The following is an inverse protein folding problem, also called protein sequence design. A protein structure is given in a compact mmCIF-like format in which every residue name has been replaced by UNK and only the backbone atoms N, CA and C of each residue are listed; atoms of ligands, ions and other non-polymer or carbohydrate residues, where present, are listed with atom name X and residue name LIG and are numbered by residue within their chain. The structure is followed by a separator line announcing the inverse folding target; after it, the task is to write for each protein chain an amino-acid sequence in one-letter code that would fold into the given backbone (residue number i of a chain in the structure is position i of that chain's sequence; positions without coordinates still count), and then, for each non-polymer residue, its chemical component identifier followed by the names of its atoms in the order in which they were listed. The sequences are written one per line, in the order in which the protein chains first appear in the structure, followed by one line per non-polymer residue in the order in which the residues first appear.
data_IF_936036877504
#
_entry.id   IF_936036877504
#
_cell.length_a   1.000
_cell.length_b   1.000
_cell.length_c   1.000
_cell.angle_alpha   90.00
_cell.angle_beta   90.00
_cell.angle_gamma   90.00
#
_symmetry.space_group_name_H-M   'P 1'
#
loop_
_entity.id
_entity.type
_entity.pdbx_description
1 polymer ?
#
# COMPACT_ATOMS: atom_id res chain seq x y z
N UNK A 1 51.59 -21.23 -17.47
CA UNK A 1 51.22 -21.17 -16.30
C UNK A 1 50.73 -19.80 -16.26
N UNK A 2 51.04 -18.40 -15.81
CA UNK A 2 50.37 -17.44 -15.96
C UNK A 2 48.73 -17.27 -16.36
N UNK A 3 48.77 -17.28 -18.00
CA UNK A 3 46.98 -16.82 -17.90
C UNK A 3 46.32 -17.94 -17.21
N UNK A 4 46.62 -19.20 -16.74
CA UNK A 4 45.46 -19.87 -16.18
C UNK A 4 45.20 -19.22 -14.84
N UNK A 5 46.35 -18.94 -14.20
CA UNK A 5 46.48 -18.30 -12.77
C UNK A 5 45.84 -17.15 -12.78
N UNK A 6 45.57 -16.17 -13.90
CA UNK A 6 44.93 -14.59 -14.24
C UNK A 6 43.34 -15.27 -13.79
N UNK A 7 43.11 -15.97 -15.36
CA UNK A 7 41.71 -16.45 -15.03
C UNK A 7 41.41 -17.34 -13.73
N UNK A 8 41.83 -17.97 -13.36
CA UNK A 8 41.52 -18.52 -11.64
C UNK A 8 41.38 -17.50 -10.79
N UNK A 9 42.33 -16.33 -10.88
CA UNK A 9 42.35 -15.88 -9.54
C UNK A 9 41.06 -14.85 -10.03
N UNK A 10 40.99 -14.28 -11.42
CA UNK A 10 39.34 -13.40 -11.93
C UNK A 10 38.20 -14.70 -11.22
N UNK A 11 37.84 -15.49 -11.65
CA UNK A 11 36.82 -16.79 -10.97
C UNK A 11 36.50 -16.58 -9.88
N UNK A 12 37.75 -16.16 -8.82
CA UNK A 12 37.62 -16.10 -6.96
C UNK A 12 37.13 -14.73 -7.18
N UNK A 13 37.53 -13.97 -7.64
CA UNK A 13 37.35 -12.23 -7.45
C UNK A 13 35.34 -12.10 -7.66
N UNK A 14 35.63 -12.58 -8.88
CA UNK A 14 34.20 -12.65 -9.54
C UNK A 14 32.92 -13.42 -8.55
N UNK A 15 33.36 -14.58 -7.76
CA UNK A 15 32.81 -15.39 -7.23
C UNK A 15 32.58 -14.95 -5.91
N UNK A 16 33.38 -14.17 -4.99
CA UNK A 16 33.64 -13.18 -4.00
C UNK A 16 32.70 -12.41 -3.91
N UNK A 17 32.86 -11.53 -5.21
CA UNK A 17 31.83 -10.00 -5.59
C UNK A 17 30.11 -10.65 -5.46
N UNK A 18 30.06 -11.81 -6.04
CA UNK A 18 28.76 -12.16 -6.45
C UNK A 18 28.35 -12.53 -4.79
N UNK A 19 28.73 -13.06 -3.77
CA UNK A 19 28.41 -13.99 -2.75
C UNK A 19 28.06 -12.77 -1.65
N UNK A 20 29.54 -11.89 -1.49
CA UNK A 20 29.30 -10.44 -0.81
C UNK A 20 27.79 -9.55 -1.36
N UNK A 21 27.35 -9.47 -2.41
CA UNK A 21 26.50 -8.57 -3.24
C UNK A 21 25.03 -9.86 -2.58
N UNK A 22 25.01 -11.06 -2.88
CA UNK A 22 23.72 -11.85 -2.34
C UNK A 22 24.04 -11.47 -0.82
N UNK A 23 24.43 -11.49 -0.32
CA UNK A 23 24.86 -11.47 1.13
C UNK A 23 24.33 -10.10 1.81
N UNK A 24 24.40 -9.23 0.90
CA UNK A 24 24.15 -7.94 1.64
C UNK A 24 22.37 -7.82 1.47
N UNK A 25 22.04 -8.44 0.05
CA UNK A 25 20.98 -7.97 0.04
C UNK A 25 19.85 -8.99 0.47
N UNK A 26 20.20 -9.88 1.01
CA UNK A 26 19.53 -11.00 2.03
C UNK A 26 19.65 -10.01 3.55
N UNK A 27 20.87 -9.83 3.83
CA UNK A 27 20.63 -8.78 5.27
C UNK A 27 19.38 -7.74 4.82
N UNK A 28 19.62 -6.84 4.43
CA UNK A 28 18.49 -6.29 4.01
C UNK A 28 17.35 -6.65 3.57
N UNK A 29 17.12 -7.32 3.05
CA UNK A 29 15.88 -8.19 3.33
C UNK A 29 15.39 -8.68 4.40
N UNK A 30 16.20 -9.29 5.28
CA UNK A 30 15.99 -9.25 6.50
C UNK A 30 15.63 -8.59 7.33
N UNK A 31 16.17 -7.31 7.41
CA UNK A 31 16.26 -6.34 7.61
C UNK A 31 14.82 -5.56 7.81
N UNK A 32 14.29 -5.84 6.59
CA UNK A 32 13.13 -5.27 6.02
C UNK A 32 11.97 -6.05 7.09
N UNK A 33 12.22 -7.55 6.80
CA UNK A 33 11.21 -8.20 7.25
C UNK A 33 11.24 -8.30 8.81
N UNK A 34 11.94 -7.55 10.01
CA UNK A 34 12.38 -7.82 11.17
C UNK A 34 11.95 -6.34 11.38
N UNK A 35 11.70 -5.48 10.29
CA UNK A 35 10.72 -3.84 10.43
C UNK A 35 9.69 -4.37 10.67
N UNK A 36 8.90 -5.30 9.53
CA UNK A 36 7.54 -4.97 9.35
C UNK A 36 6.87 -6.27 10.49
N UNK A 37 7.75 -6.92 10.69
CA UNK A 37 6.99 -7.84 12.63
C UNK A 37 7.31 -6.61 13.25
N UNK A 38 7.93 -6.07 13.95
CA UNK A 38 8.26 -4.98 14.96
C UNK A 38 7.04 -3.91 14.49
N UNK A 39 6.71 -3.42 13.19
CA UNK A 39 6.02 -2.70 13.12
C UNK A 39 4.18 -3.12 13.31
N UNK A 40 3.78 -4.42 12.91
CA UNK A 40 2.82 -5.41 12.65
C UNK A 40 2.58 -5.46 14.33
N UNK A 41 3.81 -5.69 15.52
CA UNK A 41 3.25 -5.81 16.35
C UNK A 41 2.95 -5.08 17.31
N UNK A 42 3.59 -3.58 16.52
CA UNK A 42 2.86 -2.25 17.80
C UNK A 42 1.73 -1.68 16.91
N UNK A 43 1.32 -2.04 15.69
CA UNK A 43 -0.31 -1.58 15.17
C UNK A 43 -1.01 -2.54 15.55
N UNK A 44 -0.66 -4.11 16.13
CA UNK A 44 -1.85 -4.91 16.68
C UNK A 44 -1.99 -4.46 18.08
N UNK A 45 -0.59 -3.94 18.57
CA UNK A 45 -0.67 -4.10 20.57
C UNK A 45 -1.94 -3.03 20.65
N UNK A 46 -1.91 -1.91 19.81
CA UNK A 46 -2.47 -0.78 20.10
C UNK A 46 -4.05 -1.07 20.34
N UNK A 47 -4.92 -1.82 19.41
CA UNK A 47 -6.07 -1.85 19.58
C UNK A 47 -6.24 -3.14 20.36
N UNK A 48 -5.53 -3.57 20.58
CA UNK A 48 -5.83 -4.95 21.75
C UNK A 48 -5.82 -4.00 23.22
N UNK A 49 -5.08 -3.25 23.20
CA UNK A 49 -4.60 -2.64 24.78
C UNK A 49 -5.57 -1.52 24.93
N UNK A 50 -6.42 -1.17 23.77
CA UNK A 50 -7.74 -0.34 23.77
C UNK A 50 -9.06 -1.22 24.24
N UNK A 51 -9.11 -2.19 23.70
CA UNK A 51 -10.04 -3.18 24.08
C UNK A 51 -9.89 -3.88 25.63
N UNK A 52 -8.48 -4.09 26.27
CA UNK A 52 -8.61 -4.55 27.07
C UNK A 52 -8.64 -3.45 28.01
N UNK A 53 -8.30 -2.21 27.66
CA UNK A 53 -8.58 -1.16 29.01
C UNK A 53 -10.45 -0.90 29.04
N UNK A 54 -10.96 -0.83 27.67
CA UNK A 54 -12.47 -0.77 27.72
C UNK A 54 -13.32 -2.32 28.82
N UNK A 55 -12.39 -3.06 28.39
CA UNK A 55 -12.96 -4.71 29.15
C UNK A 55 -12.75 -4.50 30.77
N UNK A 56 -11.93 -3.92 30.93
CA UNK A 56 -11.21 -3.52 32.51
C UNK A 56 -12.42 -2.11 33.32
N UNK A 57 -13.31 -1.44 32.30
CA UNK A 57 -13.89 -0.32 33.04
C UNK A 57 -15.33 -0.91 33.19
N UNK A 58 -15.35 -2.13 32.13
CA UNK A 58 -16.56 -3.00 32.55
C UNK A 58 -16.63 -3.82 34.15
N UNK A 59 -15.55 -4.26 33.72
CA UNK A 59 -15.54 -4.74 35.13
C UNK A 59 -15.21 -4.30 36.88
N UNK A 60 -14.56 -2.91 36.45
CA UNK A 60 -14.87 -2.05 37.73
C UNK A 60 -15.54 -1.73 38.22
N UNK A 61 -15.79 -2.29 39.69
CA UNK A 61 -16.85 -2.38 40.36
C UNK A 61 -16.71 -0.63 41.33
N UNK A 62 -15.42 -0.25 41.16
CA UNK A 62 -15.20 1.35 41.91
C UNK A 62 -16.69 2.22 40.71
N UNK A 63 -16.50 1.96 39.69
CA UNK A 63 -17.70 2.84 38.87
C UNK A 63 -18.68 2.54 38.97
N UNK A 64 -19.74 3.02 39.78
CA UNK A 64 -21.18 3.49 39.71
C UNK A 64 -21.41 2.79 38.17
N UNK A 65 -22.73 1.75 38.29
CA UNK A 65 -23.18 1.48 37.14
C UNK A 65 -23.93 2.31 36.11
N UNK A 66 -24.55 3.30 37.04
CA UNK A 66 -25.36 4.68 36.09
C UNK A 66 -24.50 5.45 35.67
N UNK A 67 -23.37 5.29 35.88
CA UNK A 67 -21.79 6.34 35.34
C UNK A 67 -21.08 5.35 33.83
N UNK A 68 -21.01 3.94 33.97
CA UNK A 68 -20.70 3.51 32.99
C UNK A 68 -21.30 3.51 31.52
N UNK A 69 -20.71 4.29 30.67
CA UNK A 69 -21.52 4.64 29.41
C UNK A 69 -21.31 3.63 28.59
N UNK A 70 -22.27 2.25 28.73
CA UNK A 70 -21.79 0.76 28.48
C UNK A 70 -22.42 1.00 26.90
N UNK A 71 -23.28 1.68 26.16
CA UNK A 71 -23.19 2.08 24.59
C UNK A 71 -21.85 2.32 24.27
N UNK A 72 -21.45 3.42 24.77
CA UNK A 72 -19.86 3.93 24.13
C UNK A 72 -18.79 2.79 24.43
N UNK A 73 -18.57 1.98 25.38
CA UNK A 73 -17.77 1.17 25.58
C UNK A 73 -17.73 0.07 24.78
N UNK A 74 -18.90 -0.47 24.13
CA UNK A 74 -19.54 -1.55 23.41
C UNK A 74 -19.05 -1.12 21.91
N UNK A 75 -19.04 0.56 21.88
CA UNK A 75 -18.55 1.02 20.43
C UNK A 75 -17.31 0.90 20.15
N UNK A 76 -16.48 1.15 21.67
CA UNK A 76 -15.15 1.33 21.39
C UNK A 76 -14.34 -0.52 21.23
N UNK A 77 -15.09 -1.49 21.64
CA UNK A 77 -14.52 -2.42 21.65
C UNK A 77 -14.67 -3.14 19.91
N UNK A 78 -16.02 -2.92 19.84
CA UNK A 78 -16.57 -3.13 18.12
C UNK A 78 -15.73 -2.35 16.43
N UNK A 79 -15.58 -1.34 17.06
CA UNK A 79 -14.59 -0.86 15.90
C UNK A 79 -13.09 -0.53 16.47
N UNK A 80 -12.82 -1.33 17.99
CA UNK A 80 -11.11 -1.57 17.47
C UNK A 80 -11.30 -3.55 17.39
N UNK A 81 -12.20 -4.29 16.86
CA UNK A 81 -12.06 -5.86 16.77
C UNK A 81 -12.63 -5.84 15.11
N UNK A 82 -12.70 -4.73 14.53
CA UNK A 82 -13.17 -4.48 13.31
C UNK A 82 -12.05 -4.22 12.42
N UNK A 83 -11.09 -2.93 13.27
CA UNK A 83 -9.85 -2.59 12.96
C UNK A 83 -8.92 -3.64 12.86
N UNK A 84 -8.91 -4.52 13.61
CA UNK A 84 -7.90 -5.99 14.17
C UNK A 84 -8.27 -6.67 12.86
N UNK A 85 -9.73 -7.13 12.45
CA UNK A 85 -9.69 -8.17 11.42
C UNK A 85 -9.51 -7.40 10.70
N UNK A 86 -9.83 -6.33 9.96
CA UNK A 86 -9.21 -5.87 8.30
C UNK A 86 -7.78 -5.69 8.35
N UNK A 87 -6.97 -5.56 9.60
CA UNK A 87 -5.30 -5.42 9.30
C UNK A 87 -4.84 -7.17 9.23
N UNK A 88 -5.61 -8.33 10.07
CA UNK A 88 -5.25 -9.47 9.82
C UNK A 88 -5.58 -10.02 8.27
N UNK A 89 -6.74 -9.42 7.68
CA UNK A 89 -6.94 -10.04 6.49
C UNK A 89 -5.88 -9.46 5.55
N UNK A 90 -5.84 -8.36 5.71
CA UNK A 90 -4.49 -7.69 5.00
C UNK A 90 -3.24 -8.01 5.00
N UNK A 91 -2.72 -8.47 5.95
CA UNK A 91 -1.63 -9.30 6.47
C UNK A 91 -2.01 -10.75 5.38
N UNK A 92 -3.08 -11.58 5.88
CA UNK A 92 -3.51 -12.28 4.76
C UNK A 92 -3.51 -12.65 3.69
N UNK A 93 -4.18 -11.96 3.15
CA UNK A 93 -3.71 -11.45 2.00
C UNK A 93 -2.61 -11.31 1.25
N UNK A 94 -1.73 -10.74 1.56
CA UNK A 94 -0.44 -10.52 1.34
C UNK A 94 0.39 -11.85 1.65
N UNK A 95 -0.04 -12.93 2.21
CA UNK A 95 0.91 -13.82 2.55
C UNK A 95 0.52 -14.71 1.74
N UNK A 96 -0.92 -15.08 1.20
CA UNK A 96 -1.28 -16.00 -0.18
C UNK A 96 -1.21 -15.17 -1.35
N UNK A 97 -0.63 -13.57 -1.57
CA UNK A 97 -0.22 -13.51 -2.64
C UNK A 97 1.24 -13.83 -3.27
N UNK A 98 2.23 -13.47 -1.93
CA UNK A 98 3.40 -14.22 -2.14
C UNK A 98 3.80 -15.55 -2.43
N UNK A 99 2.84 -16.43 -2.05
CA UNK A 99 2.40 -17.92 -2.30
C UNK A 99 2.67 -18.70 -4.13
N UNK A 100 2.24 -17.45 -4.64
CA UNK A 100 1.97 -17.73 -6.02
C UNK A 100 0.92 -18.36 -6.33
N UNK A 101 0.09 -18.56 -5.12
CA UNK A 101 -1.27 -19.70 -5.71
C UNK A 101 -2.36 -18.69 -6.14
N UNK A 102 -1.80 -17.07 -6.35
CA UNK A 102 -3.63 -16.54 -6.55
C UNK A 102 -4.38 -16.71 -8.05
N UNK A 103 -5.23 -16.94 -8.20
CA UNK A 103 -6.29 -17.31 -9.22
C UNK A 103 -6.83 -16.12 -9.83
N UNK A 104 -6.11 -15.39 -10.90
CA UNK A 104 -6.37 -14.18 -11.03
C UNK A 104 -7.65 -14.43 -12.27
N UNK A 105 -8.88 -13.64 -12.17
CA UNK A 105 -10.17 -14.09 -12.78
C UNK A 105 -10.47 -12.76 -13.93
N UNK A 106 -9.56 -13.18 -14.85
CA UNK A 106 -10.01 -12.12 -15.98
C UNK A 106 -11.57 -11.97 -16.28
N UNK A 107 -12.00 -10.39 -16.58
CA UNK A 107 -13.75 -10.03 -17.39
C UNK A 107 -13.13 -8.80 -17.97
N UNK A 108 -13.74 -9.06 -19.31
CA UNK A 108 -13.65 -7.60 -19.74
C UNK A 108 -14.77 -6.65 -19.39
N UNK A 109 -14.31 -5.33 -18.39
CA UNK A 109 -15.14 -4.59 -17.62
C UNK A 109 -14.48 -3.39 -18.31
N UNK A 110 -15.47 -2.24 -17.90
CA UNK A 110 -15.59 -0.98 -17.70
C UNK A 110 -14.62 -0.17 -16.56
N UNK A 111 -13.11 0.43 -16.87
CA UNK A 111 -12.31 0.65 -15.11
C UNK A 111 -13.27 2.06 -15.02
N UNK A 112 -14.21 2.93 -15.58
CA UNK A 112 -14.75 3.99 -15.07
C UNK A 112 -15.88 3.61 -14.09
N UNK A 113 -16.01 2.74 -14.08
CA UNK A 113 -17.73 1.97 -13.51
C UNK A 113 -16.37 1.67 -11.85
N UNK A 114 -15.37 0.79 -11.99
CA UNK A 114 -14.85 0.25 -10.86
C UNK A 114 -13.55 1.75 -9.97
N UNK A 115 -13.47 2.17 -11.21
CA UNK A 115 -12.42 3.56 -10.56
C UNK A 115 -13.94 4.61 -9.64
N UNK A 116 -14.90 4.79 -10.30
CA UNK A 116 -16.32 5.84 -9.63
C UNK A 116 -16.69 5.08 -8.09
N UNK A 117 -16.63 3.95 -8.27
CA UNK A 117 -16.90 3.09 -6.98
C UNK A 117 -15.86 3.32 -6.21
N UNK A 118 -15.00 3.46 -6.02
CA UNK A 118 -13.96 3.47 -5.79
C UNK A 118 -13.51 5.02 -5.04
N UNK A 119 -13.88 5.79 -5.66
CA UNK A 119 -13.45 7.08 -5.40
C UNK A 119 -14.60 7.49 -4.65
N UNK A 120 -16.01 7.16 -5.12
CA UNK A 120 -17.03 7.29 -4.03
C UNK A 120 -16.58 7.34 -2.39
N UNK A 121 -16.53 5.82 -2.28
CA UNK A 121 -15.54 5.63 -0.75
C UNK A 121 -14.74 6.10 -0.26
N UNK A 122 -13.89 7.14 -0.61
CA UNK A 122 -13.04 8.07 -0.65
C UNK A 122 -13.36 9.32 0.16
N UNK A 123 -14.61 9.65 -0.77
CA UNK A 123 -15.66 11.06 -0.44
C UNK A 123 -15.38 11.58 0.44
N UNK A 124 -16.33 10.83 2.03
CA UNK A 124 -16.34 11.16 2.91
C UNK A 124 -15.25 11.42 3.84
N UNK A 125 -14.62 10.57 3.92
CA UNK A 125 -12.89 10.46 4.46
C UNK A 125 -12.43 11.84 3.99
N UNK A 126 -12.14 12.51 2.79
CA UNK A 126 -11.54 13.27 2.55
C UNK A 126 -12.47 14.76 2.87
N UNK A 127 -13.31 14.66 3.00
CA UNK A 127 -14.37 15.93 2.96
C UNK A 127 -14.24 15.81 4.19
N UNK A 128 -14.20 15.41 5.39
CA UNK A 128 -13.74 14.90 6.70
C UNK A 128 -12.56 15.55 7.41
N UNK A 129 -11.71 16.13 6.34
CA UNK A 129 -10.37 16.59 6.46
C UNK A 129 -10.55 17.58 5.36
N UNK A 130 -11.36 17.90 5.18
CA UNK A 130 -11.54 19.50 4.55
C UNK A 130 -10.96 19.31 3.06
N UNK A 131 -10.64 18.18 2.26
CA UNK A 131 -10.30 17.56 1.28
C UNK A 131 -10.86 18.22 -0.04
N UNK A 132 -10.01 17.24 -0.78
CA UNK A 132 -11.01 17.23 -2.38
C UNK A 132 -10.67 16.17 -2.96
N UNK A 133 -11.36 15.47 -3.72
CA UNK A 133 -10.77 14.41 -4.86
C UNK A 133 -11.94 15.16 -6.40
N UNK A 134 -10.61 15.02 -7.29
CA UNK A 134 -11.08 15.21 -8.43
C UNK A 134 -11.04 14.50 -9.24
N UNK A 135 -11.75 13.94 -10.14
CA UNK A 135 -11.71 12.78 -11.54
C UNK A 135 -12.34 13.82 -12.49
N UNK A 136 -10.61 13.51 -13.79
CA UNK A 136 -11.05 13.62 -15.08
C UNK A 136 -10.98 12.29 -15.77
N UNK A 137 -12.14 11.74 -16.16
CA UNK A 137 -12.30 10.27 -16.75
C UNK A 137 -12.36 10.84 -18.63
N UNK A 138 -10.81 11.22 -19.11
CA UNK A 138 -10.90 11.41 -20.48
C UNK A 138 -10.87 10.22 -21.60
N UNK A 139 -10.63 9.01 -20.97
CA UNK A 139 -10.40 7.73 -21.59
C UNK A 139 -11.82 8.07 -22.57
N UNK A 140 -11.72 7.75 -23.72
CA UNK A 140 -13.15 7.83 -24.50
C UNK A 140 -13.61 5.91 -24.39
N UNK A 141 -12.62 5.23 -24.31
CA UNK A 141 -13.03 3.67 -24.35
C UNK A 141 -11.94 3.44 -23.14
N UNK A 142 -12.95 3.02 -21.83
CA UNK A 142 -12.28 2.40 -20.80
C UNK A 142 -12.33 0.94 -20.52
N UNK A 143 -12.62 -0.03 -21.20
CA UNK A 143 -12.46 -1.11 -21.72
C UNK A 143 -11.74 -1.83 -21.23
N UNK A 144 -11.30 -3.01 -20.27
CA UNK A 144 -10.47 -3.20 -20.47
C UNK A 144 -10.43 -4.77 -20.00
N UNK A 145 -9.64 -5.95 -20.07
CA UNK A 145 -9.75 -7.74 -19.34
C UNK A 145 -8.99 -7.37 -18.11
N UNK A 146 -9.23 -7.26 -16.91
CA UNK A 146 -8.98 -7.23 -15.52
C UNK A 146 -9.96 -8.00 -14.83
N UNK A 147 -9.27 -8.60 -13.50
CA UNK A 147 -9.58 -8.97 -12.14
C UNK A 147 -10.47 -7.72 -11.66
N UNK A 148 -11.60 -8.22 -11.51
CA UNK A 148 -12.41 -6.80 -10.67
C UNK A 148 -12.16 -6.43 -9.36
N UNK A 149 -11.83 -7.66 -8.83
CA UNK A 149 -11.61 -7.61 -7.46
C UNK A 149 -10.39 -7.23 -7.22
N UNK A 150 -9.00 -7.81 -8.11
CA UNK A 150 -7.72 -7.40 -7.86
C UNK A 150 -7.29 -5.71 -8.33
N UNK A 151 -8.50 -5.41 -9.42
CA UNK A 151 -8.10 -4.03 -9.39
C UNK A 151 -8.92 -2.94 -8.53
N UNK A 152 -10.27 -3.06 -8.60
CA UNK A 152 -10.54 -2.29 -7.15
C UNK A 152 -9.49 -2.31 -6.11
N UNK A 153 -8.77 -3.48 -5.16
CA UNK A 153 -7.97 -3.47 -4.69
C UNK A 153 -6.93 -2.50 -4.84
N UNK A 154 -6.26 -2.92 -5.77
CA UNK A 154 -5.49 -1.66 -6.61
C UNK A 154 -5.74 -0.25 -6.56
N UNK A 155 -6.67 0.42 -6.98
CA UNK A 155 -6.89 1.77 -6.62
C UNK A 155 -7.72 2.34 -5.30
N UNK A 156 -7.82 1.23 -4.77
CA UNK A 156 -8.09 1.09 -3.27
C UNK A 156 -6.46 2.39 -2.41
N UNK A 157 -5.83 0.62 -2.78
CA UNK A 157 -4.33 1.07 -1.98
C UNK A 157 -3.44 2.45 -2.70
N UNK A 158 -3.68 2.54 -3.80
CA UNK A 158 -3.48 4.48 -4.47
C UNK A 158 -4.14 5.13 -3.66
N UNK A 159 -5.14 5.12 -3.72
CA UNK A 159 -6.24 6.17 -3.36
C UNK A 159 -5.89 6.38 -1.72
N UNK A 160 -5.95 5.48 -0.67
CA UNK A 160 -5.43 5.13 0.72
C UNK A 160 -4.35 5.78 1.01
N UNK A 161 -3.30 5.71 -0.16
CA UNK A 161 -1.45 6.04 -0.16
C UNK A 161 -1.84 7.63 0.08
N UNK A 162 -3.03 8.32 -1.04
CA UNK A 162 -2.68 9.29 -2.08
C UNK A 162 -3.69 10.20 -0.17
N UNK A 163 -4.76 9.61 0.54
CA UNK A 163 -5.24 10.35 1.66
C UNK A 163 -4.23 10.76 2.65
N UNK A 164 -3.69 9.06 3.04
CA UNK A 164 -2.51 9.03 3.80
C UNK A 164 -1.21 10.01 4.13
N UNK A 165 -0.97 10.23 3.08
CA UNK A 165 0.65 10.96 2.76
C UNK A 165 0.26 11.93 2.46
N UNK A 166 -0.99 12.85 2.50
CA UNK A 166 -1.17 13.78 2.07
C UNK A 166 -0.38 15.12 3.26
N UNK A 167 -0.84 16.08 3.22
CA UNK A 167 -0.07 17.41 4.01
C UNK A 167 -1.02 18.71 4.53
N UNK A 168 -2.04 17.62 5.87
CA UNK A 168 -3.28 18.48 5.79
C UNK A 168 -4.33 18.08 5.20
N UNK A 169 -4.87 19.11 4.26
CA UNK A 169 -6.30 18.71 3.33
C UNK A 169 -5.66 17.67 2.17
N UNK A 170 -6.20 16.89 1.73
CA UNK A 170 -5.92 15.35 1.18
C UNK A 170 -6.27 16.55 -0.22
N UNK A 171 -5.21 16.79 -1.68
CA UNK A 171 -5.91 17.41 -2.85
C UNK A 171 -5.43 16.22 -3.42
N UNK A 172 -6.34 15.39 -3.99
CA UNK A 172 -6.21 13.89 -4.81
C UNK A 172 -7.10 14.56 -6.42
N UNK A 173 -6.27 13.95 -7.51
CA UNK A 173 -6.78 13.65 -8.82
C UNK A 173 -6.76 12.90 -9.44
N UNK A 174 -8.10 11.81 -9.90
CA UNK A 174 -8.01 10.68 -10.44
C UNK A 174 -8.31 11.27 -11.93
N UNK A 175 -7.19 11.03 -12.79
CA UNK A 175 -7.36 10.55 -14.43
C UNK A 175 -7.34 9.80 -14.86
N UNK A 176 -7.82 9.34 -16.14
CA UNK A 176 -7.89 8.47 -17.45
C UNK A 176 -7.80 8.73 -18.59
N UNK A 177 -6.80 8.70 -19.46
CA UNK A 177 -6.84 8.56 -20.79
C UNK A 177 -6.18 7.55 -21.40
N UNK A 178 -6.79 7.19 -23.08
CA UNK A 178 -6.27 6.12 -23.79
C UNK A 178 -4.74 6.81 -23.87
N UNK A 179 -3.93 5.65 -24.08
CA UNK A 179 -2.37 5.91 -24.22
C UNK A 179 -2.03 4.49 -25.09
N UNK A 180 -1.59 4.44 -26.16
CA UNK A 180 -0.48 3.27 -27.10
C UNK A 180 -1.35 2.12 -26.40
N UNK A 181 -2.26 1.90 -26.92
CA UNK A 181 -3.01 0.43 -27.21
C UNK A 181 -3.72 0.13 -25.58
N UNK A 182 -3.43 1.40 -24.70
CA UNK A 182 -4.19 0.94 -22.82
C UNK A 182 -4.69 1.96 -22.78
N UNK A 183 -5.19 2.00 -21.66
CA UNK A 183 -5.66 3.13 -20.89
C UNK A 183 -4.73 3.32 -19.54
N UNK A 184 -4.05 4.40 -19.54
CA UNK A 184 -3.77 4.83 -18.28
C UNK A 184 -4.71 5.52 -17.34
N UNK A 185 -4.19 5.30 -16.93
CA UNK A 185 -5.38 5.84 -14.93
C UNK A 185 -3.96 6.22 -14.13
N UNK A 186 -3.86 7.89 -13.95
CA UNK A 186 -3.46 8.37 -12.88
C UNK A 186 -3.72 9.01 -11.68
N UNK A 187 -3.14 8.36 -10.52
CA UNK A 187 -3.56 9.08 -9.14
C UNK A 187 -2.42 9.97 -8.60
N UNK A 188 -2.81 11.23 -8.80
CA UNK A 188 -1.63 12.23 -7.97
C UNK A 188 -2.70 12.82 -6.80
N UNK A 189 -1.60 13.50 -6.14
CA UNK A 189 -1.53 13.83 -4.34
C UNK A 189 -0.68 15.31 -4.24
N UNK A 190 -1.28 16.14 -3.69
CA UNK A 190 -0.13 16.74 -3.34
C UNK A 190 0.07 16.82 -1.47
N UNK A 191 0.51 15.44 -1.46
CA UNK A 191 0.93 15.09 -0.09
C UNK A 191 2.53 15.33 0.14
N UNK A 192 3.39 14.95 0.71
CA UNK A 192 5.13 14.85 1.38
C UNK A 192 5.56 14.13 0.13
N UNK A 193 5.48 14.13 -0.70
CA UNK A 193 6.05 13.31 -2.06
C UNK A 193 7.23 12.53 -1.54
N UNK A 194 8.01 11.81 -2.52
CA UNK A 194 9.15 10.66 -2.37
C UNK A 194 10.18 10.95 -2.27
N UNK A 195 11.45 11.37 -1.58
CA UNK A 195 12.98 11.58 -2.27
C UNK A 195 13.06 10.94 -3.13
N UNK A 196 14.17 10.94 -4.11
CA UNK A 196 14.43 10.15 -5.14
C UNK A 196 15.12 8.73 -5.01
N UNK A 197 15.92 8.63 -3.64
CA UNK A 197 16.53 7.63 -2.82
C UNK A 197 15.21 6.35 -2.29
N UNK A 198 14.47 6.64 -2.80
CA UNK A 198 13.22 5.82 -1.96
C UNK A 198 12.72 5.43 -3.29
N UNK A 199 12.12 6.40 -4.44
CA UNK A 199 11.05 6.06 -5.90
C UNK A 199 11.36 4.82 -5.98
N UNK A 200 12.52 4.21 -6.33
CA UNK A 200 12.62 2.78 -6.76
C UNK A 200 12.39 1.79 -5.84
N UNK A 201 12.41 1.77 -4.45
CA UNK A 201 12.04 0.78 -3.15
C UNK A 201 11.04 0.50 -2.41
N UNK A 202 10.02 2.13 -3.13
CA UNK A 202 8.47 2.04 -2.60
C UNK A 202 7.68 0.88 -2.69
N UNK A 203 7.99 0.38 -3.76
CA UNK A 203 7.39 -0.99 -4.84
C UNK A 203 8.46 -2.04 -3.89
N UNK A 204 9.13 -2.47 -3.25
CA UNK A 204 9.90 -3.77 -2.73
C UNK A 204 8.65 -3.90 -1.43
N UNK A 205 8.30 -4.89 -1.32
CA UNK A 205 7.92 -5.26 0.39
C UNK A 205 7.92 -5.23 1.23
N UNK A 206 7.64 -4.81 2.33
CA UNK A 206 7.41 -4.23 3.36
C UNK A 206 8.59 -3.12 3.28
N UNK A 207 9.03 -2.43 2.55
CA UNK A 207 9.50 -1.01 2.38
C UNK A 207 8.76 -0.16 3.25
N UNK A 208 9.05 0.85 3.76
CA UNK A 208 8.36 1.99 4.29
C UNK A 208 9.63 3.06 4.31
N UNK A 209 9.46 4.32 3.92
CA UNK A 209 10.35 5.60 3.92
C UNK A 209 10.23 5.73 5.39
N UNK A 210 11.54 5.90 6.11
CA UNK A 210 11.87 6.58 7.66
C UNK A 210 11.78 7.76 7.27
N UNK A 211 10.46 8.37 7.87
CA UNK A 211 9.95 9.62 7.78
C UNK A 211 10.07 11.06 9.40
N UNK A 212 11.15 9.96 9.73
CA UNK A 212 11.80 10.59 11.40
C UNK A 212 10.91 10.66 12.28
N UNK A 213 10.26 11.72 12.80
CA UNK A 213 8.87 11.57 13.36
C UNK A 213 8.13 11.44 13.43
N UNK A 214 7.56 11.15 12.41
CA UNK A 214 6.04 10.96 11.45
C UNK A 214 6.11 9.37 11.98
N UNK A 215 6.13 8.91 13.17
CA UNK A 215 5.50 7.71 13.64
C UNK A 215 3.87 7.64 13.17
N UNK A 216 3.11 8.55 12.52
CA UNK A 216 1.48 8.30 12.66
C UNK A 216 0.82 7.84 11.21
N UNK A 217 2.01 8.09 10.35
CA UNK A 217 1.03 6.93 9.27
C UNK A 217 1.35 5.48 9.27
N UNK A 218 -0.03 4.42 9.75
CA UNK A 218 -0.12 3.59 9.93
C UNK A 218 0.03 2.68 8.67
N UNK A 219 0.67 1.33 8.74
CA UNK A 219 0.66 0.56 7.33
C UNK A 219 2.16 -0.38 7.34
N UNK A 220 1.48 -1.59 7.10
CA UNK A 220 2.43 -2.66 6.89
C UNK A 220 3.51 -2.96 5.42
N UNK A 221 3.43 -1.08 4.82
CA UNK A 221 4.02 -1.94 3.25
C UNK A 221 4.50 -2.21 2.35
N UNK A 222 2.66 -2.83 1.98
CA UNK A 222 2.63 -3.73 1.05
C UNK A 222 1.53 -3.18 0.09
N UNK A 223 0.94 -2.14 0.19
CA UNK A 223 -0.37 -1.89 -0.51
C UNK A 223 0.75 -1.36 -1.73
N UNK A 224 1.91 -0.81 -2.00
CA UNK A 224 2.33 -0.32 -3.55
C UNK A 224 3.35 -1.00 -3.87
N UNK A 225 3.74 -2.66 -3.80
CA UNK A 225 4.32 -3.77 -3.85
C UNK A 225 3.03 -4.94 -4.59
N UNK A 226 2.00 -4.35 -3.85
CA UNK A 226 0.41 -5.31 -4.14
C UNK A 226 0.39 -4.83 -5.70
N UNK A 227 0.13 -3.14 -5.75
CA UNK A 227 -0.15 -2.36 -6.70
C UNK A 227 0.72 -2.87 -8.10
N UNK A 228 2.02 -2.66 -7.55
CA UNK A 228 3.12 -3.31 -8.80
C UNK A 228 2.92 -4.29 -9.58
N UNK A 229 2.78 -5.67 -8.84
CA UNK A 229 2.36 -6.73 -8.86
C UNK A 229 1.48 -6.97 -9.61
N UNK A 230 0.18 -6.06 -9.25
CA UNK A 230 -1.27 -6.55 -10.08
C UNK A 230 -0.88 -5.46 -11.31
N UNK A 231 -0.53 -4.68 -11.49
CA UNK A 231 -0.01 -4.14 -12.81
C UNK A 231 0.36 -5.01 -13.32
N UNK A 232 1.65 -5.89 -12.79
CA UNK A 232 2.30 -6.60 -13.93
C UNK A 232 1.73 -7.76 -14.57
N UNK A 233 0.91 -8.09 -13.35
CA UNK A 233 0.03 -9.81 -14.14
C UNK A 233 -1.21 -8.99 -14.48
N UNK A 234 -1.39 -8.17 -14.72
CA UNK A 234 -2.56 -7.48 -16.16
C UNK A 234 -1.78 -6.88 -17.38
N UNK A 235 -0.54 -7.37 -17.71
CA UNK A 235 0.55 -7.00 -18.59
C UNK A 235 0.08 -5.58 -18.45
N UNK A 236 0.34 -4.88 -17.69
CA UNK A 236 0.40 -3.83 -17.18
C UNK A 236 1.69 -2.81 -17.35
N UNK A 237 1.92 -1.68 -17.17
CA UNK A 237 2.89 -0.71 -16.54
C UNK A 237 2.56 0.21 -15.22
N UNK A 238 3.91 0.40 -14.39
CA UNK A 238 3.18 1.60 -13.56
C UNK A 238 4.41 2.07 -13.66
N UNK A 239 4.27 3.46 -13.59
CA UNK A 239 5.28 4.45 -13.45
C UNK A 239 5.02 5.67 -11.85
N UNK A 240 5.69 6.38 -11.35
CA UNK A 240 6.05 6.88 -10.30
C UNK A 240 6.77 8.33 -10.97
N UNK A 241 5.87 9.82 -10.77
CA UNK A 241 6.39 10.80 -10.63
C UNK A 241 6.12 11.62 -9.48
N UNK A 242 7.39 11.72 -8.60
CA UNK A 242 6.86 12.66 -7.30
C UNK A 242 8.14 13.57 -6.90
N UNK A 243 7.82 14.85 -6.28
CA UNK A 243 9.18 15.46 -6.16
C UNK A 243 8.56 15.64 -4.28
N UNK A 244 9.91 15.53 -3.19
CA UNK A 244 9.31 15.63 -2.23
C UNK A 244 8.81 17.18 -2.04
N UNK A 245 7.76 17.28 -0.85
CA UNK A 245 7.66 18.36 -0.45
C UNK A 245 6.17 18.85 -1.56
N UNK A 246 6.53 18.15 -2.94
CA UNK A 246 5.02 18.78 -3.76
C UNK A 246 4.04 18.12 -4.49
N UNK A 247 4.03 16.39 -4.03
CA UNK A 247 3.45 15.23 -4.22
C UNK A 247 3.87 13.78 -5.07
N UNK A 248 3.04 13.28 -4.97
CA UNK A 248 3.36 12.30 -6.09
C UNK A 248 1.82 11.97 -7.12
N UNK A 249 2.35 11.47 -8.62
CA UNK A 249 1.65 11.00 -9.51
C UNK A 249 1.65 9.92 -9.61
N UNK A 250 1.25 8.45 -9.52
CA UNK A 250 1.61 7.37 -9.91
C UNK A 250 0.42 6.74 -10.97
N UNK A 251 1.17 6.46 -11.93
CA UNK A 251 0.45 6.36 -13.33
C UNK A 251 0.82 4.79 -13.69
N UNK A 252 -0.66 4.50 -14.19
CA UNK A 252 -0.52 2.77 -14.73
C UNK A 252 -1.26 2.69 -15.69
N UNK A 253 -0.91 2.20 -16.62
CA UNK A 253 -1.69 1.71 -17.87
C UNK A 253 -1.72 0.04 -18.24
N UNK A 254 -2.80 0.17 -18.57
CA UNK A 254 -3.65 -1.44 -18.53
C UNK A 254 -3.51 -1.82 -20.19
N UNK A 255 -3.29 -2.98 -20.64
CA UNK A 255 -3.47 -2.99 -22.03
C UNK A 255 -5.05 -2.99 -22.13
N UNK A 256 -5.17 -2.64 -23.55
CA UNK A 256 -6.78 -2.86 -24.35
C UNK A 256 -6.84 -4.08 -24.70
N UNK A 257 -7.46 -5.09 -24.83
CA UNK A 257 -7.01 -6.37 -25.75
C UNK A 257 -8.50 -6.55 -26.60
#
# INVERSE_FOLDING_TARGET
MTLISVILSFIVIMGFAITTHIMFKQKKLSRIKNDFVNNMTHELKTPISTISLATQMLKDHSIPESSKNLSNISRIIDDETTRLRLQVEKVLKTAVFNSGKMKIKFKTLDLHQIIDHVVKSFYIQVENQNGKIEKEMKAENAVAKVDEVHFTNLMFNLLDNAVKYSNGKPEIKVETRNFNHGILIAVEDQGIGIKKKDQKKIFDQFYRVHTGNVHNVKGFGLGLNYVKKMVEEHNGSIKLISEYKKGSRFEIIIPQQ
#
